data_IF_927087013463
#
_entry.id   IF_927087013463
#
_cell.length_a   1.000
_cell.length_b   1.000
_cell.length_c   1.000
_cell.angle_alpha   90.00
_cell.angle_beta   90.00
_cell.angle_gamma   90.00
#
_symmetry.space_group_name_H-M   'P 1'
#
loop_
_entity.id
_entity.type
_entity.pdbx_description
1 polymer ?
#
# COMPACT_ATOMS: atom_id res chain seq x y z
N UNK A 1 31.66 -2.56 11.62
CA UNK A 1 30.75 -2.83 10.86
C UNK A 1 29.95 -1.93 9.98
N UNK A 2 29.80 -1.48 8.92
CA UNK A 2 28.54 -0.77 8.62
C UNK A 2 27.30 -1.55 8.35
N UNK A 3 26.61 -0.94 9.63
CA UNK A 3 25.52 -1.01 9.16
C UNK A 3 24.63 -1.05 8.00
N UNK A 4 24.01 -1.93 7.25
CA UNK A 4 23.09 -1.98 6.72
C UNK A 4 21.72 -1.10 6.58
N UNK A 5 21.63 -0.13 5.51
CA UNK A 5 20.44 0.56 5.70
C UNK A 5 19.05 0.07 6.36
N UNK A 6 19.02 -1.47 5.85
CA UNK A 6 17.11 -2.40 6.36
C UNK A 6 17.52 -2.53 8.08
N UNK A 7 18.53 -3.20 8.46
CA UNK A 7 18.75 -4.08 9.25
C UNK A 7 18.78 -2.75 11.02
N UNK A 8 19.14 -1.60 10.39
CA UNK A 8 19.00 -0.42 11.24
C UNK A 8 17.57 -0.04 12.33
N UNK A 9 17.12 0.23 11.06
CA UNK A 9 15.20 0.64 11.46
C UNK A 9 14.60 -0.22 12.20
N UNK A 10 14.90 -1.82 11.92
CA UNK A 10 14.24 -2.83 12.94
C UNK A 10 14.81 -3.23 14.33
N UNK A 11 16.08 -2.71 14.43
CA UNK A 11 16.50 -2.66 15.78
C UNK A 11 15.88 -2.22 16.77
N UNK A 12 14.62 -0.98 16.85
CA UNK A 12 13.84 -0.53 17.44
C UNK A 12 12.62 -1.91 17.64
N UNK A 13 12.66 -2.45 17.26
CA UNK A 13 11.81 -3.51 17.62
C UNK A 13 12.03 -4.39 18.50
N UNK A 14 10.94 -4.47 19.57
CA UNK A 14 11.33 -5.23 20.98
C UNK A 14 11.41 -6.84 20.19
N UNK A 15 11.49 -7.40 21.04
CA UNK A 15 12.00 -8.85 20.86
C UNK A 15 11.00 -9.48 21.75
N UNK A 16 9.79 -9.93 21.43
CA UNK A 16 8.45 -10.52 22.15
C UNK A 16 8.89 -11.64 23.09
N UNK A 17 10.09 -12.36 22.65
CA UNK A 17 10.20 -13.49 23.56
C UNK A 17 11.59 -13.46 25.48
N UNK A 18 10.45 -14.07 25.84
CA UNK A 18 11.34 -14.03 27.30
C UNK A 18 12.78 -14.44 27.14
N UNK A 19 13.34 -14.01 28.01
CA UNK A 19 15.40 -13.40 28.10
C UNK A 19 15.56 -15.82 27.98
N UNK A 20 15.07 -16.28 28.69
CA UNK A 20 15.17 -17.48 28.81
C UNK A 20 14.86 -18.23 27.00
N UNK A 21 15.68 -18.63 26.55
CA UNK A 21 15.86 -19.77 25.29
C UNK A 21 15.98 -19.12 24.09
N UNK A 22 16.57 -17.94 23.72
CA UNK A 22 16.82 -16.87 22.68
C UNK A 22 17.58 -17.48 21.99
N UNK A 23 17.98 -18.72 21.11
CA UNK A 23 18.66 -18.67 20.33
C UNK A 23 19.77 -17.85 19.15
N UNK A 24 18.28 -17.63 18.63
CA UNK A 24 18.74 -16.87 17.52
C UNK A 24 18.13 -15.19 17.62
N UNK A 25 19.18 -14.25 17.68
CA UNK A 25 18.37 -12.78 17.55
C UNK A 25 17.09 -12.76 16.62
N UNK A 26 16.55 -11.80 17.29
CA UNK A 26 15.57 -11.25 16.48
C UNK A 26 15.54 -10.61 15.15
N UNK A 27 16.90 -10.03 15.25
CA UNK A 27 17.36 -9.24 13.66
C UNK A 27 17.84 -10.63 12.78
N UNK A 28 17.88 -11.62 13.22
CA UNK A 28 18.45 -12.67 12.24
C UNK A 28 17.27 -13.49 12.02
N UNK A 29 16.53 -13.50 12.52
CA UNK A 29 15.37 -14.10 12.14
C UNK A 29 14.38 -13.68 10.81
N UNK A 30 14.69 -11.70 11.65
CA UNK A 30 13.76 -11.11 10.57
C UNK A 30 14.23 -11.09 9.51
N UNK A 31 15.86 -10.80 8.76
CA UNK A 31 16.84 -10.58 7.82
C UNK A 31 16.51 -12.03 7.49
N UNK A 32 17.14 -13.28 7.77
CA UNK A 32 16.76 -14.86 6.99
C UNK A 32 15.06 -14.57 6.60
N UNK A 33 14.27 -14.63 7.49
CA UNK A 33 13.07 -14.37 6.61
C UNK A 33 12.80 -13.02 5.68
N UNK A 34 13.24 -12.07 5.78
CA UNK A 34 12.89 -11.34 4.11
C UNK A 34 13.77 -11.98 3.34
N UNK A 35 14.75 -12.17 3.58
CA UNK A 35 15.72 -12.64 2.34
C UNK A 35 15.30 -14.15 1.19
N UNK A 36 15.01 -14.93 2.43
CA UNK A 36 13.49 -16.20 1.97
C UNK A 36 12.32 -15.78 1.24
N UNK A 37 12.34 -14.73 1.67
CA UNK A 37 10.69 -14.03 0.58
C UNK A 37 10.97 -13.70 -0.48
N UNK A 38 12.06 -12.49 -0.18
CA UNK A 38 12.61 -12.50 -1.84
C UNK A 38 13.04 -13.42 -3.09
N UNK A 39 13.60 -14.58 -1.88
CA UNK A 39 14.00 -16.02 -2.81
C UNK A 39 12.81 -16.72 -3.17
N UNK A 40 12.16 -16.62 -2.85
CA UNK A 40 10.45 -17.14 -3.32
C UNK A 40 9.93 -18.00 -2.40
N UNK A 41 10.22 -18.06 -1.00
CA UNK A 41 10.01 -18.65 0.34
C UNK A 41 8.29 -18.26 0.52
N UNK A 42 7.39 -18.88 0.69
CA UNK A 42 6.21 -18.55 1.13
C UNK A 42 5.71 -18.88 2.15
N UNK A 43 6.49 -20.44 3.06
CA UNK A 43 5.91 -20.81 3.92
C UNK A 43 7.13 -21.00 5.19
N UNK A 44 6.48 -21.02 6.38
CA UNK A 44 7.65 -21.08 7.56
C UNK A 44 8.90 -22.47 7.11
N UNK A 45 7.64 -23.12 6.70
CA UNK A 45 9.17 -24.57 6.27
C UNK A 45 9.95 -24.13 4.87
N UNK A 46 9.34 -23.65 4.13
CA UNK A 46 10.61 -23.09 3.15
C UNK A 46 11.55 -21.90 3.53
N UNK A 47 11.24 -21.30 4.72
CA UNK A 47 11.90 -20.23 5.15
C UNK A 47 13.25 -20.97 5.49
N UNK A 48 12.82 -21.96 6.24
CA UNK A 48 13.86 -23.20 7.42
C UNK A 48 15.33 -23.98 6.09
N UNK A 49 14.16 -24.10 4.91
CA UNK A 49 15.04 -24.93 3.38
C UNK A 49 15.57 -23.64 3.00
N UNK A 50 15.35 -22.81 2.71
CA UNK A 50 16.40 -22.04 2.24
C UNK A 50 17.05 -21.63 3.17
N UNK A 51 17.01 -21.01 4.48
CA UNK A 51 18.05 -20.74 5.15
C UNK A 51 18.94 -21.67 5.15
N UNK A 52 18.71 -23.54 5.00
CA UNK A 52 19.68 -24.25 4.94
C UNK A 52 20.32 -24.38 3.56
N UNK A 53 19.86 -24.34 2.53
CA UNK A 53 20.24 -24.15 1.36
C UNK A 53 21.06 -22.94 1.11
N UNK A 54 21.08 -21.55 1.40
CA UNK A 54 22.16 -20.64 1.50
C UNK A 54 22.99 -20.39 2.59
N UNK A 55 23.25 -20.88 3.59
CA UNK A 55 23.49 -20.52 4.63
C UNK A 55 25.35 -20.18 4.76
N UNK A 56 25.83 -20.73 3.80
CA UNK A 56 27.17 -20.20 3.56
C UNK A 56 26.93 -18.36 2.88
N UNK A 57 26.31 -17.94 2.45
CA UNK A 57 25.58 -17.12 1.84
C UNK A 57 25.22 -15.97 2.84
N UNK A 58 24.28 -16.95 4.19
CA UNK A 58 23.67 -15.61 4.71
C UNK A 58 24.85 -15.65 6.07
N UNK A 59 25.68 -16.38 6.44
CA UNK A 59 26.96 -16.32 7.30
C UNK A 59 27.96 -15.09 6.71
N UNK A 60 27.51 -14.87 5.38
CA UNK A 60 28.28 -13.73 5.18
C UNK A 60 27.58 -12.27 5.46
N UNK A 61 26.65 -12.45 5.86
CA UNK A 61 26.02 -11.01 6.30
C UNK A 61 25.52 -11.05 7.47
N UNK A 62 25.04 -12.42 8.35
CA UNK A 62 24.13 -12.80 9.68
C UNK A 62 26.10 -13.57 10.29
N UNK A 63 25.87 -12.98 11.84
CA UNK A 63 27.18 -14.14 12.29
C UNK A 63 26.09 -15.45 12.81
N UNK A 64 24.82 -15.81 12.72
CA UNK A 64 24.46 -17.02 13.25
C UNK A 64 24.93 -17.66 14.03
N UNK A 65 24.98 -17.27 15.20
CA UNK A 65 26.26 -17.98 16.31
C UNK A 65 25.45 -19.21 17.20
N UNK A 66 24.04 -19.53 16.71
CA UNK A 66 23.24 -20.57 16.92
C UNK A 66 22.81 -21.03 15.88
N UNK A 67 23.56 -21.42 14.70
CA UNK A 67 23.21 -22.03 13.64
C UNK A 67 21.87 -21.13 12.91
N UNK A 68 20.41 -21.51 12.29
CA UNK A 68 19.76 -20.87 11.55
C UNK A 68 18.20 -21.56 12.32
N UNK A 69 17.50 -20.63 12.29
CA UNK A 69 16.28 -20.58 12.78
C UNK A 69 14.99 -21.79 11.39
N UNK A 70 14.58 -22.57 12.94
CA UNK A 70 13.65 -23.57 13.12
C UNK A 70 12.01 -22.89 12.17
N UNK A 71 11.21 -23.58 10.90
CA UNK A 71 9.79 -23.01 11.14
C UNK A 71 9.33 -22.80 11.98
N UNK A 72 9.52 -23.33 13.03
CA UNK A 72 8.52 -23.26 13.82
C UNK A 72 9.00 -21.60 14.89
N UNK A 73 10.46 -21.91 14.60
CA UNK A 73 11.04 -20.54 15.68
C UNK A 73 10.40 -19.28 14.44
N UNK A 74 10.09 -19.19 13.29
CA UNK A 74 9.57 -18.18 12.37
C UNK A 74 8.34 -17.85 12.57
N UNK A 75 7.65 -19.40 12.80
CA UNK A 75 5.85 -18.87 13.27
C UNK A 75 6.15 -18.50 14.76
N UNK A 76 6.47 -19.16 15.39
CA UNK A 76 6.51 -18.15 16.97
C UNK A 76 6.80 -16.51 17.25
N UNK A 77 7.84 -16.58 16.25
CA UNK A 77 8.47 -14.84 16.47
C UNK A 77 7.68 -13.80 16.03
N UNK A 78 6.93 -14.30 14.06
CA UNK A 78 6.15 -13.49 13.80
C UNK A 78 4.58 -13.90 13.99
N UNK A 79 4.37 -14.97 15.04
CA UNK A 79 2.78 -14.73 15.93
C UNK A 79 2.74 -13.39 17.10
N UNK A 80 4.22 -13.49 17.45
CA UNK A 80 4.33 -12.55 18.81
C UNK A 80 4.58 -11.39 18.94
N UNK A 81 5.10 -10.84 17.49
CA UNK A 81 5.81 -9.35 17.25
C UNK A 81 5.09 -8.45 17.37
N UNK A 82 4.85 -7.35 17.94
CA UNK A 82 3.75 -6.57 18.07
C UNK A 82 3.76 -5.90 17.13
N UNK A 83 2.71 -6.27 16.38
CA UNK A 83 2.61 -5.70 14.66
C UNK A 83 2.54 -3.79 14.49
N UNK A 84 2.17 -3.23 15.67
CA UNK A 84 2.57 -1.52 15.64
C UNK A 84 3.68 -0.95 15.56
N UNK A 85 4.26 -1.64 16.37
CA UNK A 85 6.22 -1.27 16.58
C UNK A 85 6.47 -1.90 15.03
N UNK A 86 6.19 -3.18 14.72
CA UNK A 86 6.63 -3.32 13.33
C UNK A 86 6.21 -2.48 12.10
N UNK A 87 5.32 -1.97 12.24
CA UNK A 87 4.12 -1.05 11.21
C UNK A 87 5.09 0.09 11.29
N UNK A 88 5.36 0.72 12.50
CA UNK A 88 6.68 2.17 12.33
C UNK A 88 7.69 1.73 12.30
N UNK A 89 8.24 0.89 12.77
CA UNK A 89 9.35 0.26 12.06
C UNK A 89 9.47 0.10 10.12
N UNK A 90 8.37 -0.24 9.57
CA UNK A 90 8.49 -0.49 8.20
C UNK A 90 7.88 1.17 7.50
N UNK A 91 7.43 2.02 8.37
CA UNK A 91 6.96 2.86 7.63
C UNK A 91 7.79 4.03 7.97
N UNK A 92 8.75 3.65 8.78
CA UNK A 92 10.40 4.44 9.43
C UNK A 92 11.59 4.30 8.37
N UNK A 93 11.56 2.99 7.71
CA UNK A 93 12.40 2.40 6.62
C UNK A 93 11.82 2.85 5.47
N UNK A 94 10.74 2.80 5.01
CA UNK A 94 10.30 3.56 3.97
C UNK A 94 10.15 4.59 3.20
N UNK A 95 10.72 5.56 4.47
CA UNK A 95 11.28 7.02 4.49
C UNK A 95 12.25 7.45 4.03
N UNK A 96 13.23 6.47 4.49
CA UNK A 96 14.71 6.26 4.48
C UNK A 96 15.44 5.45 2.81
N UNK A 97 14.17 5.05 2.31
CA UNK A 97 14.64 4.74 0.74
C UNK A 97 14.61 5.85 -0.33
N UNK A 98 15.56 6.66 -1.11
CA UNK A 98 15.98 7.32 -2.17
C UNK A 98 14.18 7.51 -2.38
N UNK A 99 13.64 8.62 -2.56
CA UNK A 99 13.09 9.25 -3.29
C UNK A 99 13.50 10.79 -3.44
N UNK A 100 12.62 11.17 -4.88
CA UNK A 100 12.74 12.56 -4.98
C UNK A 100 11.65 13.12 -3.86
N UNK A 101 11.59 14.45 -3.69
CA UNK A 101 10.49 15.00 -2.98
C UNK A 101 9.99 15.85 -3.72
N UNK A 102 8.84 15.13 -4.59
CA UNK A 102 7.69 16.16 -5.62
C UNK A 102 6.69 15.28 -5.02
N UNK A 103 5.50 16.23 -4.89
CA UNK A 103 4.26 15.87 -4.27
C UNK A 103 3.85 15.02 -5.24
N UNK A 104 3.29 13.79 -4.56
CA UNK A 104 2.37 12.50 -4.89
C UNK A 104 1.57 11.87 -4.97
N UNK A 105 0.51 10.84 -5.46
CA UNK A 105 -0.63 10.66 -4.79
C UNK A 105 -0.22 9.67 -3.86
N UNK A 106 -0.62 9.83 -2.67
CA UNK A 106 -0.79 8.40 -1.96
C UNK A 106 -1.92 7.36 -1.85
N UNK A 107 -2.12 6.71 -2.46
CA UNK A 107 -3.76 6.01 -2.52
C UNK A 107 -3.67 5.03 -1.47
N UNK A 108 -4.78 5.15 -0.68
CA UNK A 108 -5.11 4.32 0.48
C UNK A 108 -6.39 3.57 -0.16
N UNK A 109 -5.90 2.08 0.23
CA UNK A 109 -7.03 1.38 0.11
C UNK A 109 -7.12 0.39 1.05
N UNK A 110 -7.91 -0.92 0.98
CA UNK A 110 -8.18 -1.91 1.89
C UNK A 110 -8.08 -3.33 0.75
N UNK A 111 -7.48 -3.90 1.84
CA UNK A 111 -7.25 -5.12 0.75
C UNK A 111 -7.71 -6.67 1.95
N UNK A 112 -8.50 -7.37 1.93
CA UNK A 112 -8.62 -8.85 2.16
C UNK A 112 -7.82 -9.66 2.08
N UNK A 113 -6.68 -10.23 3.00
CA UNK A 113 -5.91 -11.44 2.93
C UNK A 113 -6.70 -12.28 2.78
N UNK A 114 -6.90 -13.20 1.96
CA UNK A 114 -8.30 -14.29 2.05
C UNK A 114 -7.85 -15.50 2.90
N UNK A 115 -6.87 -16.13 2.73
CA UNK A 115 -6.41 -17.39 3.38
C UNK A 115 -5.86 -17.33 4.50
N UNK A 116 -6.10 -15.98 5.64
CA UNK A 116 -5.61 -15.79 6.32
C UNK A 116 -6.61 -15.60 7.65
N UNK A 117 -7.14 -16.52 8.44
CA UNK A 117 -7.96 -15.87 9.19
C UNK A 117 -7.23 -16.32 10.78
N UNK A 118 -7.51 -15.08 11.48
CA UNK A 118 -7.23 -15.03 12.81
C UNK A 118 -7.89 -16.18 13.42
N UNK A 119 -6.96 -16.99 14.48
CA UNK A 119 -7.64 -17.88 15.35
C UNK A 119 -8.58 -16.93 16.37
N UNK A 120 -9.79 -17.45 15.99
CA UNK A 120 -10.68 -17.35 16.82
C UNK A 120 -11.48 -16.41 16.27
N UNK A 121 -11.42 -15.71 15.11
CA UNK A 121 -11.87 -14.41 14.21
C UNK A 121 -12.87 -15.37 13.47
N UNK A 122 -13.92 -15.28 12.50
CA UNK A 122 -15.03 -16.11 11.55
C UNK A 122 -14.67 -14.72 10.06
N UNK A 123 -13.87 -14.03 10.36
CA UNK A 123 -13.48 -13.24 9.10
C UNK A 123 -11.68 -13.26 8.33
N UNK A 124 -11.48 -13.17 7.67
CA UNK A 124 -10.10 -12.88 6.94
C UNK A 124 -9.55 -11.61 7.41
N UNK A 125 -8.03 -11.58 7.57
CA UNK A 125 -7.47 -10.41 7.75
C UNK A 125 -7.56 -9.54 7.02
N UNK A 126 -7.89 -8.47 7.35
CA UNK A 126 -8.02 -6.91 6.25
C UNK A 126 -7.27 -6.12 6.60
N UNK A 127 -6.29 -5.47 5.50
CA UNK A 127 -5.71 -4.60 6.35
C UNK A 127 -5.70 -3.26 4.94
N UNK A 128 -5.45 -2.01 5.24
CA UNK A 128 -5.38 -1.05 5.08
C UNK A 128 -4.19 -0.29 4.82
N UNK A 129 -3.73 0.14 3.50
CA UNK A 129 -2.53 0.19 2.90
C UNK A 129 -2.32 1.64 2.63
N UNK A 130 -1.02 2.21 2.26
CA UNK A 130 -0.60 3.43 1.38
C UNK A 130 0.24 2.91 0.36
N UNK A 131 -0.17 3.53 -0.81
CA UNK A 131 0.37 3.31 -2.15
C UNK A 131 0.93 4.69 -2.63
N UNK A 132 2.22 5.11 -2.56
CA UNK A 132 2.71 5.92 -3.22
C UNK A 132 3.30 5.42 -4.48
N UNK A 133 2.53 6.30 -5.63
CA UNK A 133 2.12 5.83 -6.72
C UNK A 133 3.17 6.40 -8.06
N UNK A 134 3.88 7.32 -7.21
CA UNK A 134 5.16 8.01 -8.31
C UNK A 134 5.98 7.30 -7.90
N UNK A 135 6.39 6.80 -7.18
CA UNK A 135 7.64 5.90 -6.17
C UNK A 135 7.02 4.51 -6.77
N UNK A 136 6.15 3.85 -7.09
CA UNK A 136 5.78 2.86 -6.83
C UNK A 136 6.09 1.82 -5.60
N UNK A 137 6.34 2.60 -4.15
CA UNK A 137 6.37 1.75 -3.09
C UNK A 137 5.02 2.10 -1.84
N UNK A 138 5.00 1.26 -1.05
CA UNK A 138 4.17 1.08 0.24
C UNK A 138 4.58 1.56 1.13
N UNK A 139 3.98 2.80 1.19
CA UNK A 139 4.26 3.83 1.94
C UNK A 139 4.10 2.84 3.64
N UNK A 140 3.12 2.48 4.01
CA UNK A 140 2.44 2.04 5.30
C UNK A 140 1.32 1.22 5.22
N UNK A 141 0.81 0.55 6.12
CA UNK A 141 -0.35 -0.37 6.79
C UNK A 141 -0.20 -0.21 7.95
N UNK A 142 -1.99 -0.32 7.83
CA UNK A 142 -2.18 -1.24 9.05
C UNK A 142 -3.37 -2.04 9.21
N UNK A 143 -3.52 -3.00 9.76
CA UNK A 143 -4.64 -4.05 10.30
C UNK A 143 -5.64 -3.35 10.55
N UNK A 144 -7.12 -3.33 10.15
CA UNK A 144 -8.70 -3.41 10.82
C UNK A 144 -8.72 -4.39 11.44
N UNK A 145 -9.14 -3.52 12.96
CA UNK A 145 -9.08 -4.25 14.22
C UNK A 145 -10.67 -5.07 13.77
N UNK A 146 -10.95 -6.29 14.16
CA UNK A 146 -12.14 -7.39 14.48
C UNK A 146 -13.56 -6.93 14.42
N UNK A 147 -13.32 -5.83 14.91
CA UNK A 147 -14.97 -5.22 15.87
C UNK A 147 -14.90 -3.65 14.75
N UNK A 148 -14.05 -3.47 13.66
CA UNK A 148 -13.93 -2.30 13.33
C UNK A 148 -13.80 -2.16 11.68
N UNK A 149 -13.99 -1.18 10.94
CA UNK A 149 -13.80 -1.08 9.70
C UNK A 149 -12.78 -0.35 8.48
N UNK A 150 -12.60 0.48 7.97
CA UNK A 150 -11.15 1.07 7.35
C UNK A 150 -11.78 2.40 8.12
N UNK A 151 -12.72 3.20 8.30
CA UNK A 151 -12.77 4.22 8.64
C UNK A 151 -12.11 4.75 9.88
N UNK A 152 -11.98 3.35 10.62
CA UNK A 152 -11.31 4.11 11.87
C UNK A 152 -9.63 3.51 11.52
N UNK A 153 -9.29 2.64 11.22
CA UNK A 153 -7.93 2.16 10.19
C UNK A 153 -6.99 2.87 9.60
N UNK A 154 -7.77 3.61 8.16
CA UNK A 154 -7.43 4.95 8.02
C UNK A 154 -6.86 6.25 8.60
N UNK A 155 -7.04 6.94 9.76
CA UNK A 155 -6.57 7.63 10.79
C UNK A 155 -5.49 7.36 11.54
N UNK A 156 -5.35 5.92 11.60
CA UNK A 156 -4.36 5.16 12.49
C UNK A 156 -2.86 5.12 11.48
N UNK A 157 -3.31 5.17 10.39
CA UNK A 157 -2.57 4.54 8.99
C UNK A 157 -1.78 5.81 8.71
N UNK A 158 -2.47 7.05 8.45
CA UNK A 158 -2.62 8.50 8.34
C UNK A 158 -1.19 8.88 9.24
N UNK A 159 -1.57 8.59 10.72
CA UNK A 159 -0.53 8.86 11.52
C UNK A 159 1.16 8.40 11.60
N UNK A 160 1.16 7.20 10.87
CA UNK A 160 2.48 6.50 10.80
C UNK A 160 2.95 7.25 9.07
N UNK A 161 2.41 7.51 8.28
CA UNK A 161 2.82 8.14 7.58
C UNK A 161 3.19 9.91 7.51
N UNK A 162 4.69 10.26 6.44
CA UNK A 162 5.08 11.39 6.58
C UNK A 162 4.44 11.50 5.07
N UNK A 163 3.60 12.68 4.83
CA UNK A 163 2.56 12.88 4.01
C UNK A 163 2.69 14.22 3.25
N UNK A 164 3.74 15.07 3.58
CA UNK A 164 3.40 16.57 3.93
C UNK A 164 3.58 17.10 2.47
N UNK A 165 2.96 17.97 2.01
CA UNK A 165 2.94 17.87 0.53
C UNK A 165 2.34 16.98 -0.83
N UNK A 166 1.87 16.08 -0.06
CA UNK A 166 1.51 15.03 -0.69
C UNK A 166 -0.62 15.14 -1.12
N UNK A 167 -0.63 14.67 -2.21
CA UNK A 167 -1.94 13.89 -2.52
C UNK A 167 -2.41 12.80 -2.07
N UNK A 168 -3.68 12.76 -0.78
CA UNK A 168 -4.14 11.59 -0.38
C UNK A 168 -5.31 11.31 -1.16
N UNK A 169 -5.78 9.72 -1.67
CA UNK A 169 -6.74 9.97 -2.45
C UNK A 169 -7.21 8.39 -1.94
N UNK A 170 -8.32 8.28 -1.67
CA UNK A 170 -9.51 7.28 -0.69
C UNK A 170 -10.88 7.14 -1.54
N UNK A 171 -10.84 5.82 -1.41
CA UNK A 171 -12.59 5.21 -1.74
C UNK A 171 -13.71 6.18 -1.15
N UNK A 172 -14.59 5.66 -1.80
CA UNK A 172 -16.54 6.53 -0.66
C UNK A 172 -16.36 6.18 0.77
N UNK A 173 -16.19 4.88 1.31
CA UNK A 173 -15.77 4.22 2.53
C UNK A 173 -15.11 5.34 3.62
N UNK A 174 -14.09 5.75 3.08
CA UNK A 174 -12.78 6.36 3.61
C UNK A 174 -13.75 8.09 3.56
N UNK A 175 -14.31 8.56 3.09
CA UNK A 175 -15.37 9.59 2.89
C UNK A 175 -15.41 10.41 4.07
N UNK A 176 -14.98 10.83 5.03
CA UNK A 176 -15.29 10.95 6.26
C UNK A 176 -14.31 12.67 6.29
N UNK A 177 -15.53 13.53 7.34
CA UNK A 177 -15.03 14.63 7.65
C UNK A 177 -13.51 15.00 8.12
N UNK A 178 -13.60 13.49 9.45
CA UNK A 178 -12.68 13.78 10.36
C UNK A 178 -10.90 13.21 9.51
N UNK A 179 -11.45 12.25 8.57
CA UNK A 179 -9.98 12.06 8.01
C UNK A 179 -10.04 13.01 6.93
N UNK A 180 -10.82 13.89 6.31
CA UNK A 180 -10.48 14.80 5.71
C UNK A 180 -9.90 15.95 6.62
N UNK A 181 -9.90 16.35 7.83
CA UNK A 181 -9.48 16.99 8.59
C UNK A 181 -8.23 16.65 8.95
N UNK A 182 -8.10 15.51 9.13
CA UNK A 182 -6.56 14.99 9.50
C UNK A 182 -5.36 15.06 8.26
N UNK A 183 -5.53 14.98 7.04
CA UNK A 183 -4.85 14.79 6.20
C UNK A 183 -4.74 16.12 5.93
N UNK A 184 -5.35 17.50 6.18
CA UNK A 184 -5.02 18.57 6.25
C UNK A 184 -4.13 19.37 7.26
N UNK A 185 -4.32 18.87 8.46
CA UNK A 185 -3.42 18.68 9.75
C UNK A 185 -1.75 17.98 9.12
N UNK A 186 -2.12 17.54 8.77
CA UNK A 186 -0.45 16.73 8.18
C UNK A 186 0.18 17.28 7.12
N UNK A 187 -0.55 18.48 6.84
CA UNK A 187 -0.14 19.19 5.21
C UNK A 187 -0.15 18.64 3.92
N UNK A 188 -1.10 18.03 3.95
CA UNK A 188 -1.49 17.12 2.60
C UNK A 188 -2.84 17.54 2.07
N UNK A 189 -2.65 17.60 1.27
CA UNK A 189 -4.21 17.47 0.17
C UNK A 189 -4.78 16.12 0.03
N UNK A 190 -6.07 16.69 -0.52
CA UNK A 190 -7.00 15.05 -0.34
C UNK A 190 -7.93 15.17 -1.73
N UNK A 191 -8.19 14.17 -2.62
CA UNK A 191 -9.12 13.52 -3.18
C UNK A 191 -9.98 12.86 -2.51
N UNK A 192 -11.17 13.07 -2.47
CA UNK A 192 -11.93 12.06 -1.78
C UNK A 192 -13.16 11.68 -2.54
N UNK A 193 -13.48 10.11 -2.76
CA UNK A 193 -14.52 10.08 -3.77
C UNK A 193 -15.70 9.98 -2.92
N UNK A 194 -16.83 10.74 -3.25
CA UNK A 194 -18.02 10.74 -3.06
C UNK A 194 -19.16 9.87 -3.42
N UNK A 195 -20.23 8.74 -2.71
CA UNK A 195 -21.14 8.28 -2.52
C UNK A 195 -22.38 8.27 -1.90
N UNK A 196 -23.50 7.28 -2.01
CA UNK A 196 -24.33 7.75 -1.16
C UNK A 196 -24.18 7.29 -0.17
N UNK A 197 -22.80 7.19 1.17
CA UNK A 197 -22.54 7.12 1.90
C UNK A 197 -22.38 8.66 2.90
N UNK A 198 -22.31 9.66 1.90
CA UNK A 198 -22.77 10.73 2.27
C UNK A 198 -23.53 11.75 1.25
N UNK A 199 -25.02 11.19 1.59
CA UNK A 199 -26.42 11.28 0.40
C UNK A 199 -26.34 12.86 0.66
N UNK A 200 -26.31 14.24 1.67
CA UNK A 200 -26.44 15.24 1.73
C UNK A 200 -25.41 16.08 0.53
N UNK A 201 -24.43 15.51 0.99
CA UNK A 201 -23.27 15.83 0.32
C UNK A 201 -23.21 15.49 -1.02
N UNK A 202 -23.76 14.31 -1.16
CA UNK A 202 -23.53 13.81 -3.02
C UNK A 202 -24.49 14.54 -3.63
N UNK A 203 -25.84 14.74 -3.11
CA UNK A 203 -26.87 15.31 -4.05
C UNK A 203 -26.48 16.78 -3.83
N UNK A 204 -26.16 17.38 -3.05
CA UNK A 204 -25.52 18.96 -3.53
C UNK A 204 -24.61 18.94 -4.47
N UNK A 205 -23.64 18.12 -4.57
CA UNK A 205 -22.35 17.71 -5.55
C UNK A 205 -23.12 17.64 -7.16
N UNK A 206 -24.45 16.77 -7.15
CA UNK A 206 -24.87 16.50 -8.37
C UNK A 206 -26.01 17.73 -9.05
N UNK A 207 -25.80 18.46 -8.04
CA UNK A 207 -27.08 19.89 -8.40
C UNK A 207 -25.87 21.31 -8.63
N UNK A 208 -24.56 21.17 -8.13
CA UNK A 208 -23.72 21.77 -8.80
C UNK A 208 -22.97 21.79 -10.25
N UNK A 209 -23.43 20.31 -10.50
CA UNK A 209 -22.56 20.13 -11.76
C UNK A 209 -24.03 19.83 -12.67
N UNK A 210 -25.41 20.36 -12.31
CA UNK A 210 -26.45 20.30 -12.92
C UNK A 210 -26.61 21.92 -13.33
N UNK A 211 -26.50 22.32 -12.40
CA UNK A 211 -26.29 24.32 -12.76
C UNK A 211 -25.74 25.14 -12.97
N UNK A 212 -23.91 24.48 -13.01
CA UNK A 212 -23.09 25.05 -13.39
C UNK A 212 -23.18 25.44 -14.84
N UNK A 213 -22.68 27.25 -14.98
CA UNK A 213 -23.08 27.23 -16.30
C UNK A 213 -21.18 27.48 -16.92
N UNK A 214 -20.47 27.38 -16.41
CA UNK A 214 -18.93 27.66 -17.15
C UNK A 214 -17.92 26.61 -16.14
N UNK A 215 -18.16 25.45 -16.51
CA UNK A 215 -17.50 24.27 -15.86
C UNK A 215 -15.82 24.37 -16.47
N UNK A 216 -14.61 24.01 -15.69
CA UNK A 216 -13.62 23.54 -16.53
C UNK A 216 -13.71 21.95 -16.52
N UNK A 217 -13.58 21.75 -17.57
CA UNK A 217 -13.38 20.49 -18.16
C UNK A 217 -12.59 19.63 -19.27
N UNK A 218 -12.22 18.83 -19.28
CA UNK A 218 -11.31 18.08 -20.29
C UNK A 218 -11.54 16.86 -20.44
N UNK A 219 -10.99 16.28 -21.47
CA UNK A 219 -11.25 14.93 -22.39
C UNK A 219 -9.80 13.73 -22.60
N UNK A 220 -10.01 12.62 -22.38
CA UNK A 220 -9.40 11.72 -22.91
C UNK A 220 -9.42 10.52 -23.28
N UNK A 221 -8.56 10.21 -23.77
CA UNK A 221 -9.03 8.90 -24.52
C UNK A 221 -7.79 7.89 -24.81
N UNK A 222 -8.44 6.71 -24.11
CA UNK A 222 -7.62 5.89 -24.16
C UNK A 222 -7.81 4.44 -25.71
N UNK A 223 -6.91 4.06 -26.21
CA UNK A 223 -7.03 3.00 -27.07
C UNK A 223 -5.99 1.50 -26.65
N UNK A 224 -6.69 0.66 -26.25
CA UNK A 224 -6.07 -0.41 -25.36
C UNK A 224 -6.86 -1.62 -25.34
N UNK A 225 -6.25 -2.55 -25.05
CA UNK A 225 -7.03 -4.47 -24.52
C UNK A 225 -8.83 -4.31 -25.39
N UNK A 226 -8.14 -4.04 -26.64
CA UNK A 226 -9.90 -4.06 -27.27
C UNK A 226 -10.47 -3.41 -27.11
N UNK A 227 -10.26 -2.38 -26.51
CA UNK A 227 -11.88 -1.16 -25.70
C UNK A 227 -11.36 -0.08 -26.03
N UNK A 228 -11.71 1.05 -26.36
CA UNK A 228 -11.67 2.77 -26.48
C UNK A 228 -12.68 3.05 -24.73
N UNK A 229 -11.65 3.88 -23.96
CA UNK A 229 -11.71 4.31 -23.11
C UNK A 229 -11.71 5.65 -22.94
N UNK A 230 -12.57 6.28 -22.89
CA UNK A 230 -13.16 7.88 -23.12
C UNK A 230 -13.23 8.36 -21.90
N UNK A 231 -12.77 9.25 -21.02
CA UNK A 231 -12.85 10.25 -19.87
C UNK A 231 -13.65 11.48 -20.25
N UNK A 232 -13.99 11.90 -19.54
CA UNK A 232 -14.34 13.64 -19.33
C UNK A 232 -14.34 14.09 -18.13
N UNK A 233 -13.45 14.79 -17.38
CA UNK A 233 -13.09 14.99 -16.22
C UNK A 233 -13.71 16.78 -16.22
N UNK A 234 -14.61 17.06 -15.31
CA UNK A 234 -15.03 18.22 -15.16
C UNK A 234 -15.16 18.98 -13.85
N UNK A 235 -14.96 20.36 -13.12
CA UNK A 235 -14.37 20.75 -12.14
C UNK A 235 -14.87 21.98 -11.89
N UNK A 236 -15.53 22.45 -10.44
CA UNK A 236 -16.47 23.53 -10.26
C UNK A 236 -15.42 23.98 -9.04
N UNK A 237 -14.94 25.03 -8.93
CA UNK A 237 -14.26 25.78 -7.64
C UNK A 237 -15.25 26.56 -6.96
N UNK A 238 -16.15 27.82 -8.06
CA UNK A 238 -17.71 27.96 -7.54
C UNK A 238 -18.91 27.63 -6.86
N UNK A 239 -18.83 27.74 -6.01
CA UNK A 239 -20.36 26.48 -5.48
C UNK A 239 -21.73 27.30 -5.32
N UNK A 240 -22.54 26.94 -5.35
CA UNK A 240 -23.95 27.70 -4.95
C UNK A 240 -24.34 26.64 -4.30
N UNK A 241 -24.61 25.39 -4.14
CA UNK A 241 -25.58 24.65 -3.25
C UNK A 241 -24.84 24.17 -2.00
N UNK A 242 -22.91 24.13 -1.72
CA UNK A 242 -22.36 23.85 -1.07
C UNK A 242 -22.05 25.26 -0.28
N UNK A 243 -22.30 25.30 0.88
CA UNK A 243 -21.54 26.47 1.69
C UNK A 243 -20.41 26.89 1.97
N UNK A 244 -18.89 27.17 1.49
CA UNK A 244 -17.58 26.56 2.03
C UNK A 244 -17.47 27.05 3.07
N UNK A 245 -18.11 28.41 4.06
CA UNK A 245 -17.77 28.59 4.96
C UNK A 245 -18.61 27.63 6.32
N UNK A 246 -19.89 26.91 5.75
CA UNK A 246 -20.25 26.34 6.84
C UNK A 246 -20.10 24.90 7.12
N UNK A 247 -19.23 24.47 5.92
CA UNK A 247 -19.02 23.00 5.13
C UNK A 247 -18.15 22.49 6.84
N UNK A 248 -18.63 21.15 6.71
CA UNK A 248 -17.92 19.81 7.65
C UNK A 248 -16.65 20.31 7.02
N UNK A 249 -16.23 20.12 5.64
CA UNK A 249 -15.21 19.16 4.70
C UNK A 249 -14.11 20.27 4.92
N UNK A 250 -12.53 20.53 5.84
CA UNK A 250 -12.18 21.32 6.00
C UNK A 250 -11.03 21.11 4.96
N UNK A 251 -11.07 22.26 4.39
CA UNK A 251 -9.76 22.42 2.96
C UNK A 251 -11.24 22.24 1.88
N UNK A 252 -12.13 22.10 1.87
CA UNK A 252 -12.69 21.69 0.41
C UNK A 252 -13.01 23.15 -0.50
N UNK A 253 -11.71 23.14 -1.41
CA UNK A 253 -11.73 23.84 -2.57
C UNK A 253 -12.61 23.55 -4.09
N UNK A 254 -12.52 22.53 -4.38
CA UNK A 254 -13.31 22.07 -5.53
C UNK A 254 -13.84 20.34 -5.33
N UNK A 255 -15.15 20.65 -6.49
CA UNK A 255 -15.70 19.70 -6.38
C UNK A 255 -15.42 18.74 -7.86
N UNK A 256 -14.73 17.44 -8.21
CA UNK A 256 -14.63 17.07 -9.85
C UNK A 256 -15.37 15.90 -9.97
N UNK A 257 -16.28 16.20 -11.36
CA UNK A 257 -17.24 14.90 -11.83
C UNK A 257 -16.14 14.53 -12.89
N UNK A 258 -15.77 13.05 -12.62
CA UNK A 258 -15.40 12.00 -14.05
C UNK A 258 -16.37 11.02 -14.43
N UNK A 259 -16.94 11.46 -15.80
CA UNK A 259 -17.71 10.40 -16.90
C UNK A 259 -16.77 9.76 -17.37
N UNK A 260 -16.51 8.87 -17.70
CA UNK A 260 -16.39 7.11 -18.24
C UNK A 260 -17.02 6.58 -19.20
N UNK A 261 -16.62 6.43 -20.66
CA UNK A 261 -17.29 5.51 -21.08
C UNK A 261 -15.89 4.70 -22.01
N UNK A 262 -16.70 3.48 -21.65
CA UNK A 262 -15.83 2.22 -22.11
C UNK A 262 -16.75 1.30 -23.49
N UNK A 263 -16.22 1.49 -24.46
CA UNK A 263 -16.26 1.09 -26.07
C UNK A 263 -16.06 -0.43 -26.38
N UNK A 264 -16.25 -1.40 -26.50
CA UNK A 264 -15.44 -2.97 -26.62
C UNK A 264 -15.51 -3.12 -28.21
N UNK A 265 -14.03 -3.27 -28.87
CA UNK A 265 -13.98 -3.70 -29.99
C UNK A 265 -14.50 -5.12 -30.49
N UNK A 266 -14.83 -5.52 -31.38
CA UNK A 266 -14.93 -7.09 -31.63
C UNK A 266 -15.26 -7.96 -30.25
N UNK A 267 -16.88 -7.62 -29.81
CA UNK A 267 -17.53 -7.81 -28.75
C UNK A 267 -18.72 -7.88 -28.93
N UNK A 268 -19.65 -8.81 -28.41
CA UNK A 268 -21.37 -8.58 -27.78
C UNK A 268 -21.29 -7.86 -26.39
N UNK A 269 -20.00 -7.18 -25.93
CA UNK A 269 -20.38 -6.30 -24.75
C UNK A 269 -20.76 -5.14 -24.85
N UNK A 270 -21.95 -4.90 -23.95
CA UNK A 270 -22.22 -3.24 -24.18
C UNK A 270 -21.61 -2.20 -23.76
N UNK A 271 -21.46 -1.24 -23.95
CA UNK A 271 -20.50 -0.17 -23.82
C UNK A 271 -21.13 0.62 -22.45
N UNK A 272 -20.48 0.15 -21.93
CA UNK A 272 -20.41 0.94 -20.03
C UNK A 272 -20.21 2.17 -20.15
N UNK A 273 -21.00 2.77 -19.47
CA UNK A 273 -20.78 4.32 -18.94
C UNK A 273 -20.92 4.45 -17.27
N UNK A 274 -19.83 4.99 -16.84
CA UNK A 274 -20.40 5.60 -14.96
C UNK A 274 -19.60 6.89 -14.61
N UNK A 275 -20.29 7.44 -14.25
CA UNK A 275 -20.01 8.81 -12.98
C UNK A 275 -19.60 8.67 -12.26
N UNK A 276 -18.94 9.31 -11.37
CA UNK A 276 -17.87 9.10 -10.19
C UNK A 276 -17.71 10.86 -10.11
N UNK A 277 -17.99 11.23 -8.21
CA UNK A 277 -17.77 12.46 -7.83
C UNK A 277 -16.74 12.29 -6.98
N UNK A 278 -16.17 13.39 -6.80
CA UNK A 278 -15.16 13.64 -5.84
C UNK A 278 -14.96 15.26 -5.29
N UNK A 279 -14.45 15.22 -4.14
CA UNK A 279 -14.19 16.12 -3.16
C UNK A 279 -12.59 16.58 -2.92
N UNK A 280 -12.08 17.98 -3.01
CA UNK A 280 -10.56 18.12 -3.24
C UNK A 280 -10.47 19.14 -2.58
N UNK A 281 -9.12 19.45 -1.63
CA UNK A 281 -8.36 20.37 -0.66
C UNK A 281 -7.99 21.47 -2.73
N UNK A 282 -7.33 20.55 -3.27
CA UNK A 282 -7.00 21.06 -4.34
C UNK A 282 -7.34 22.34 -5.12
N UNK A 283 -6.55 23.20 -5.73
CA UNK A 283 -7.12 23.90 -6.55
C UNK A 283 -6.16 23.58 -7.71
N UNK A 284 -6.59 22.90 -8.36
CA UNK A 284 -5.89 22.41 -10.18
C UNK A 284 -6.81 22.38 -11.04
N UNK A 285 -6.53 22.12 -12.09
CA UNK A 285 -6.83 21.88 -13.85
C UNK A 285 -7.89 20.21 -14.07
N UNK A 286 -8.74 20.54 -14.71
CA UNK A 286 -9.27 19.22 -14.78
C UNK A 286 -8.29 18.08 -15.60
N UNK A 287 -7.15 18.01 -16.00
CA UNK A 287 -6.02 17.14 -16.60
C UNK A 287 -5.28 16.43 -15.47
N UNK A 288 -4.86 17.44 -14.50
CA UNK A 288 -4.40 16.74 -13.43
C UNK A 288 -5.43 16.12 -12.70
N UNK A 289 -6.57 16.15 -12.25
CA UNK A 289 -7.23 15.46 -10.98
C UNK A 289 -7.72 14.24 -12.20
N UNK A 290 -7.70 14.09 -13.54
CA UNK A 290 -7.49 13.05 -14.07
C UNK A 290 -6.46 12.03 -13.99
N UNK A 291 -5.43 12.53 -14.05
CA UNK A 291 -4.20 11.86 -13.45
C UNK A 291 -3.99 11.50 -12.12
N UNK A 292 -4.14 11.96 -11.25
CA UNK A 292 -3.98 11.76 -9.62
C UNK A 292 -5.22 10.24 -9.21
N UNK A 293 -6.54 10.88 -10.07
CA UNK A 293 -7.92 9.78 -9.89
C UNK A 293 -7.15 8.47 -10.50
N UNK A 294 -6.40 8.61 -11.76
CA UNK A 294 -5.71 7.10 -12.31
C UNK A 294 -4.94 6.75 -11.75
N UNK A 295 -4.40 7.29 -10.98
CA UNK A 295 -2.72 6.94 -10.05
C UNK A 295 -3.55 6.10 -8.75
N UNK A 296 -4.54 6.59 -8.18
CA UNK A 296 -5.59 5.91 -7.20
C UNK A 296 -5.49 4.34 -7.86
N UNK A 297 -6.06 4.20 -8.87
CA UNK A 297 -6.73 3.19 -9.44
C UNK A 297 -5.43 2.16 -9.57
N UNK A 298 -4.00 2.60 -9.68
CA UNK A 298 -3.12 1.56 -9.98
C UNK A 298 -2.80 1.06 -9.03
N UNK A 299 -3.52 1.40 -7.47
CA UNK A 299 -2.93 0.80 -6.39
C UNK A 299 -3.46 -1.13 -6.80
N UNK A 300 -4.73 -1.08 -7.36
CA UNK A 300 -4.67 -2.78 -7.84
C UNK A 300 -4.23 -3.63 -8.29
N UNK A 301 -3.67 -2.96 -9.38
CA UNK A 301 -2.87 -3.57 -10.30
C UNK A 301 -1.39 -3.82 -10.25
N UNK A 302 -0.46 -2.31 -9.46
CA UNK A 302 1.00 -2.20 -9.43
C UNK A 302 1.37 -2.84 -7.60
N UNK A 303 -0.06 -2.99 -6.89
CA UNK A 303 -0.05 -3.53 -5.75
C UNK A 303 -0.35 -5.18 -5.12
N UNK A 304 -1.99 -4.96 -5.29
CA UNK A 304 -3.13 -6.29 -4.82
C UNK A 304 -2.44 -7.13 -5.55
N UNK A 305 -2.92 -6.89 -7.20
CA UNK A 305 -2.19 -8.04 -8.00
C UNK A 305 -0.97 -8.42 -7.88
N UNK A 306 -0.26 -7.82 -7.49
CA UNK A 306 1.67 -7.89 -7.74
C UNK A 306 1.78 -8.99 -6.19
N UNK A 307 0.90 -8.51 -5.10
CA UNK A 307 0.97 -9.47 -3.64
C UNK A 307 0.56 -10.68 -4.18
N UNK A 308 -0.30 -10.96 -4.64
CA UNK A 308 -1.44 -11.96 -4.96
C UNK A 308 -0.75 -12.92 -5.96
N UNK A 309 -0.03 -12.12 -7.40
CA UNK A 309 0.47 -12.94 -8.32
C UNK A 309 2.08 -13.39 -7.97
N UNK A 310 2.55 -12.37 -7.58
CA UNK A 310 4.04 -12.53 -7.09
C UNK A 310 4.36 -13.04 -5.81
N UNK A 311 3.49 -12.98 -4.88
CA UNK A 311 3.84 -13.59 -3.80
C UNK A 311 2.80 -14.36 -3.26
N UNK A 312 1.87 -15.24 -3.49
CA UNK A 312 0.75 -15.83 -3.42
C UNK A 312 -0.04 -14.94 -1.89
N UNK A 313 0.05 -13.85 -1.96
CA UNK A 313 -0.59 -13.36 -0.50
C UNK A 313 -1.75 -13.78 -0.35
N UNK A 314 -2.68 -13.94 -0.85
CA UNK A 314 -4.11 -14.89 -0.69
C UNK A 314 -4.07 -16.09 -0.30
N UNK A 315 -3.21 -16.86 -1.03
CA UNK A 315 -2.98 -18.40 -0.63
C UNK A 315 -2.44 -18.49 1.09
N UNK A 316 -1.93 -17.32 1.30
CA UNK A 316 -0.90 -17.46 3.02
C UNK A 316 -1.91 -18.26 3.83
N UNK A 317 -1.85 -19.04 4.65
CA UNK A 317 -2.15 -19.90 5.42
C UNK A 317 -1.85 -19.53 7.10
N UNK A 318 -1.27 -18.44 7.26
CA UNK A 318 -0.46 -17.84 8.48
C UNK A 318 -1.67 -17.11 9.14
N UNK A 319 -2.01 -18.11 10.71
CA UNK A 319 -3.35 -17.91 10.87
C UNK A 319 -3.05 -17.76 12.36
N UNK A 320 -1.98 -18.06 12.70
CA UNK A 320 -1.62 -17.65 14.37
C UNK A 320 -1.51 -16.30 15.17
N UNK A 321 -2.43 -15.59 15.81
CA UNK A 321 -2.18 -14.19 16.20
C UNK A 321 -1.93 -13.27 15.13
N UNK A 322 -0.37 -12.61 15.61
CA UNK A 322 0.09 -11.68 14.30
C UNK A 322 0.93 -11.75 13.37
N UNK A 323 0.69 -12.98 13.25
CA UNK A 323 1.68 -13.79 11.58
C UNK A 323 1.22 -13.55 10.50
N UNK A 324 -0.13 -13.35 10.28
CA UNK A 324 -1.09 -12.91 9.09
C UNK A 324 -0.44 -11.40 8.71
N UNK A 325 -0.29 -10.67 9.63
CA UNK A 325 -0.22 -8.83 9.68
C UNK A 325 1.09 -8.76 9.23
N UNK A 326 2.16 -9.45 10.11
CA UNK A 326 3.35 -9.25 10.08
C UNK A 326 4.50 -9.65 8.64
N UNK A 327 3.56 -10.82 8.69
CA UNK A 327 3.98 -11.98 7.25
C UNK A 327 3.75 -11.04 6.28
N UNK A 328 2.62 -9.91 6.40
CA UNK A 328 2.08 -8.77 4.86
C UNK A 328 2.97 -7.67 5.07
N UNK A 329 3.90 -7.34 6.23
CA UNK A 329 4.82 -6.61 5.68
C UNK A 329 6.17 -6.80 5.60
N UNK A 330 6.37 -8.10 5.54
CA UNK A 330 7.68 -8.80 4.89
C UNK A 330 7.43 -8.72 3.67
N UNK A 331 6.42 -8.94 3.38
CA UNK A 331 5.60 -9.21 1.55
C UNK A 331 6.59 -7.78 0.90
N UNK A 332 5.46 -6.35 1.77
CA UNK A 332 5.66 -5.51 1.18
C UNK A 332 7.24 -4.69 1.58
N UNK A 333 7.89 -5.00 2.31
CA UNK A 333 9.41 -5.47 2.39
C UNK A 333 10.22 -5.48 1.12
N UNK A 334 9.69 -6.64 0.90
CA UNK A 334 10.57 -7.28 -0.74
C UNK A 334 10.11 -7.00 -1.60
N UNK A 335 8.68 -6.14 -2.19
CA UNK A 335 8.43 -5.65 -2.99
C UNK A 335 8.42 -4.63 -3.23
N UNK A 336 9.04 -3.89 -2.18
CA UNK A 336 9.83 -2.12 -2.30
C UNK A 336 10.65 -2.12 -2.55
N UNK A 337 11.98 -3.24 -2.57
CA UNK A 337 13.08 -3.57 -2.22
C UNK A 337 13.12 -4.14 -4.04
N UNK A 338 12.38 -4.63 -4.44
CA UNK A 338 12.10 -5.42 -6.45
C UNK A 338 11.74 -3.84 -6.89
N UNK A 339 11.02 -2.75 -6.11
CA UNK A 339 10.47 -1.52 -7.10
C UNK A 339 11.15 -0.56 -7.29
N UNK A 340 12.63 -0.77 -5.98
CA UNK A 340 13.61 0.13 -6.32
C UNK A 340 14.56 -0.16 -7.25
N UNK A 341 14.49 -1.68 -7.08
CA UNK A 341 15.69 -1.96 -8.07
C UNK A 341 15.49 -1.88 -9.47
N UNK A 342 16.27 -0.50 -10.17
CA UNK A 342 16.39 -0.52 -11.62
C UNK A 342 17.20 -1.18 -12.68
N UNK A 343 18.13 -1.97 -11.81
CA UNK A 343 19.11 -2.96 -12.84
C UNK A 343 18.81 -3.46 -13.64
N UNK A 344 16.99 -4.37 -13.27
CA UNK A 344 16.96 -4.90 -14.82
C UNK A 344 15.60 -4.73 -15.02
N UNK A 345 15.07 -4.77 -16.50
CA UNK A 345 13.52 -4.99 -16.87
C UNK A 345 12.71 -5.53 -16.14
N UNK A 346 12.73 -6.65 -15.89
CA UNK A 346 11.90 -7.96 -15.47
C UNK A 346 10.96 -7.76 -14.68
N UNK A 347 9.72 -8.40 -14.76
CA UNK A 347 8.24 -8.16 -13.54
C UNK A 347 9.08 -8.69 -12.45
N UNK A 348 8.82 -8.39 -11.23
CA UNK A 348 8.73 -8.57 -9.60
C UNK A 348 9.19 -10.11 -9.59
N UNK A 349 8.13 -11.21 -10.45
CA UNK A 349 8.08 -12.79 -10.29
C UNK A 349 9.72 -12.98 -10.90
N UNK A 350 10.28 -12.52 -12.17
CA UNK A 350 11.16 -12.30 -12.56
C UNK A 350 12.41 -12.31 -12.08
N UNK A 351 12.30 -10.78 -11.28
CA UNK A 351 13.45 -10.79 -10.03
C UNK A 351 13.80 -11.60 -9.15
N UNK A 352 12.59 -12.37 -8.26
CA UNK A 352 12.80 -13.06 -7.40
C UNK A 352 13.35 -14.18 -7.68
N UNK A 353 13.20 -14.71 -8.94
CA UNK A 353 13.87 -15.79 -9.45
C UNK A 353 15.40 -15.55 -9.56
N UNK A 354 15.37 -14.38 -10.06
CA UNK A 354 16.87 -13.86 -10.53
C UNK A 354 17.40 -13.82 -8.97
N UNK A 355 16.69 -13.40 -8.27
CA UNK A 355 17.82 -13.14 -6.61
C UNK A 355 17.81 -14.55 -6.17
N UNK A 356 16.79 -15.78 -6.39
CA UNK A 356 17.20 -16.86 -6.00
C UNK A 356 18.61 -17.28 -7.04
N UNK A 357 18.77 -17.38 -8.16
CA UNK A 357 19.90 -17.98 -8.83
C UNK A 357 21.27 -17.30 -8.81
N UNK A 358 21.30 -15.78 -8.23
CA UNK A 358 22.33 -14.94 -8.03
C UNK A 358 22.67 -13.91 -7.16
N UNK A 359 23.58 -14.51 -6.50
CA UNK A 359 23.91 -13.95 -4.95
C UNK A 359 24.65 -12.64 -5.36
N UNK A 360 25.39 -12.21 -6.10
CA UNK A 360 25.53 -10.78 -6.35
C UNK A 360 24.55 -9.99 -6.76
N UNK A 361 23.27 -10.08 -7.33
CA UNK A 361 22.33 -9.47 -7.61
C UNK A 361 21.40 -9.61 -6.31
N UNK A 362 21.45 -10.20 -5.39
CA UNK A 362 21.04 -10.75 -4.05
C UNK A 362 21.52 -9.73 -3.01
N UNK A 363 22.50 -9.33 -2.84
CA UNK A 363 23.76 -8.75 -1.74
C UNK A 363 23.20 -7.08 -2.73
N UNK A 364 23.36 -6.55 -4.23
CA UNK A 364 23.15 -5.70 -4.72
C UNK A 364 21.53 -5.25 -3.82
N UNK A 365 20.44 -5.96 -4.13
CA UNK A 365 18.91 -5.76 -3.80
C UNK A 365 18.98 -5.37 -2.38
N UNK A 366 19.70 -6.24 -1.68
CA UNK A 366 19.43 -5.67 -0.22
C UNK A 366 20.80 -4.74 -0.07
N UNK A 367 21.49 -4.06 -0.80
CA UNK A 367 22.41 -2.65 -0.46
C UNK A 367 23.50 -3.49 0.31
N UNK A 368 23.58 -4.56 0.65
CA UNK A 368 25.02 -5.38 1.11
C UNK A 368 26.45 -4.61 0.14
N UNK A 369 27.19 -4.23 0.67
CA UNK A 369 28.55 -3.55 0.25
C UNK A 369 29.49 -4.63 0.12
N UNK A 370 29.93 -5.14 -1.02
CA UNK A 370 30.62 -5.95 -1.08
C UNK A 370 32.28 -5.82 -0.63
#
# INVERSE_FOLDING_TARGET
MKKDLFQSYFQALEDPRSHINKLHSLNDILVVGVVAVICGAETWKQMEEFAKSKESFLKTILELPNGLPSDDTFNRVFSAIDTKQFEVCFANWVTSLPQELKQQVIAIDGKTVRGAKSNGENSPVHIVGAWASEHNLVAGQVKVSAKSNEITAIPELLDLLFIEGDIVTIDAMGTQTAIAEKIIEKGADYILAVKDNQPQLFENIQDEFRFCKSPQTSKDIDFGHGRIETRVCTVISDFQFINKEDTKWKGLNQIVKVESTREFKNSDRKTENATRYFISSLEEKPEKYQSHIRSHWAVENKLHWVLDVAFSEDASRKRNENAAQNYSIVLKIALNLFKNDKSTKQGIAGKRLKAAWNEDYLRRLLKIKV
#
